data_IF_563677072662
#
_entry.id   IF_563677072662
#
_cell.length_a   1.000
_cell.length_b   1.000
_cell.length_c   1.000
_cell.angle_alpha   90.00
_cell.angle_beta   90.00
_cell.angle_gamma   90.00
#
_symmetry.space_group_name_H-M   'P 1'
#
loop_
_entity.id
_entity.type
_entity.pdbx_description
1 polymer ?
#
# COMPACT_ATOMS: atom_id res chain seq x y z
N UNK A 1 -9.40 -1.63 -15.21
CA UNK A 1 -8.67 -2.21 -14.38
C UNK A 1 -7.47 -1.07 -14.22
N UNK A 2 -6.82 -0.25 -15.20
CA UNK A 2 -5.59 0.73 -14.61
C UNK A 2 -6.00 1.87 -13.75
N UNK A 3 -7.18 2.42 -13.73
CA UNK A 3 -7.22 3.07 -12.25
C UNK A 3 -7.43 2.73 -10.99
N UNK A 4 -7.78 1.20 -10.85
CA UNK A 4 -7.47 0.58 -9.12
C UNK A 4 -6.10 1.02 -9.47
N UNK A 5 -5.07 0.29 -10.35
CA UNK A 5 -3.62 0.15 -9.61
C UNK A 5 -2.91 1.21 -9.85
N UNK A 6 -3.19 2.53 -10.34
CA UNK A 6 -2.97 3.67 -10.14
C UNK A 6 -2.99 4.66 -8.91
N UNK A 7 -4.24 4.23 -8.23
CA UNK A 7 -5.13 4.48 -6.94
C UNK A 7 -4.20 3.64 -5.87
N UNK A 8 -4.08 2.63 -6.54
CA UNK A 8 -3.86 1.76 -4.82
C UNK A 8 -1.71 1.61 -4.74
N UNK A 9 -1.16 2.10 -6.03
CA UNK A 9 -0.08 2.27 -6.01
C UNK A 9 -0.01 3.49 -5.40
N UNK A 10 -0.52 4.58 -5.89
CA UNK A 10 -0.47 5.77 -5.18
C UNK A 10 -0.26 5.94 -3.83
N UNK A 11 -1.53 5.52 -3.08
CA UNK A 11 -1.55 4.98 -1.58
C UNK A 11 -0.48 4.39 -1.06
N UNK A 12 -0.07 3.60 -1.69
CA UNK A 12 1.06 3.08 -1.27
C UNK A 12 2.71 3.42 -1.09
N UNK A 13 2.84 4.49 -1.98
CA UNK A 13 3.99 5.65 -2.10
C UNK A 13 3.46 6.08 -0.73
N UNK A 14 2.51 6.81 -1.08
CA UNK A 14 2.31 8.06 -0.03
C UNK A 14 2.16 7.39 1.65
N UNK A 15 2.23 6.14 1.95
CA UNK A 15 2.12 5.67 2.72
C UNK A 15 3.13 5.50 3.70
N UNK A 16 3.90 5.05 2.73
CA UNK A 16 5.59 4.45 2.63
C UNK A 16 6.43 5.65 3.37
N UNK A 17 6.10 7.12 2.75
CA UNK A 17 6.20 8.54 3.04
C UNK A 17 6.32 8.52 4.26
N UNK A 18 4.97 8.73 4.66
CA UNK A 18 4.71 8.28 5.80
C UNK A 18 5.15 7.55 6.97
N UNK A 19 5.12 6.17 7.22
CA UNK A 19 6.10 5.50 7.67
C UNK A 19 7.43 6.17 8.12
N UNK A 20 7.71 6.49 7.23
CA UNK A 20 9.51 6.79 6.99
C UNK A 20 8.92 8.69 7.89
N UNK A 21 8.62 9.30 7.68
CA UNK A 21 8.64 10.71 8.18
C UNK A 21 7.81 10.34 9.51
N UNK A 22 7.57 9.71 10.22
CA UNK A 22 6.23 9.86 10.98
C UNK A 22 7.52 9.56 12.89
N UNK A 23 7.39 10.41 13.56
CA UNK A 23 8.18 10.35 15.21
C UNK A 23 7.65 9.04 15.58
N UNK A 24 6.41 8.82 15.72
CA UNK A 24 5.84 8.07 16.64
C UNK A 24 5.60 6.16 16.06
N UNK A 25 6.33 5.52 15.94
CA UNK A 25 6.51 4.02 16.15
C UNK A 25 5.41 3.64 15.46
N UNK A 26 4.46 3.71 16.72
CA UNK A 26 2.81 3.27 16.63
C UNK A 26 2.37 4.05 15.22
N UNK A 27 2.13 4.68 14.75
CA UNK A 27 1.65 5.70 13.41
C UNK A 27 2.59 5.39 12.51
N UNK A 28 3.61 4.88 12.65
CA UNK A 28 4.46 4.68 11.44
C UNK A 28 3.93 2.92 10.99
N UNK A 29 4.06 2.44 12.07
CA UNK A 29 3.38 0.72 11.94
C UNK A 29 2.00 0.52 11.21
N UNK A 30 1.60 1.76 11.57
CA UNK A 30 0.02 1.55 10.91
C UNK A 30 -0.02 1.76 9.43
N UNK A 31 0.96 3.35 8.85
CA UNK A 31 1.22 3.54 7.75
C UNK A 31 1.51 2.23 7.18
N UNK A 32 2.54 1.72 7.64
CA UNK A 32 3.24 0.36 6.90
C UNK A 32 2.19 -0.68 6.81
N UNK A 33 1.27 -1.31 7.26
CA UNK A 33 -0.11 -2.13 7.02
C UNK A 33 -1.18 -1.28 6.13
N UNK A 34 -1.13 0.01 6.30
CA UNK A 34 -2.10 0.47 4.72
C UNK A 34 -0.96 0.63 3.61
N UNK A 35 -0.16 0.36 3.68
CA UNK A 35 0.93 0.46 2.73
C UNK A 35 0.80 -1.23 1.73
N UNK A 36 0.88 -2.61 2.79
CA UNK A 36 1.10 -3.50 2.35
C UNK A 36 -0.38 -3.65 1.58
N UNK A 37 -1.81 -3.50 2.44
CA UNK A 37 -2.69 -3.75 2.00
C UNK A 37 -2.98 -2.98 0.61
N UNK A 38 -2.81 -1.77 0.29
CA UNK A 38 -2.38 -1.16 -0.99
C UNK A 38 -1.74 -1.58 -2.10
N UNK A 39 -0.52 -2.26 -1.77
CA UNK A 39 0.62 -3.38 -2.53
C UNK A 39 -0.27 -4.76 -2.87
N UNK A 40 -0.94 -5.21 -1.85
CA UNK A 40 -2.30 -6.59 -2.47
C UNK A 40 -3.51 -5.95 -3.07
N UNK A 41 -3.81 -4.69 -3.27
CA UNK A 41 -4.65 -4.45 -4.36
C UNK A 41 -4.42 -4.24 -5.69
N UNK A 42 -2.65 -3.74 -5.71
CA UNK A 42 -1.77 -3.85 -7.29
C UNK A 42 -1.66 -4.95 -7.61
N UNK A 43 -1.70 -6.02 -6.73
CA UNK A 43 -1.44 -7.84 -6.84
C UNK A 43 -2.43 -8.37 -7.64
N UNK A 44 -3.77 -7.95 -7.17
CA UNK A 44 -5.48 -7.74 -7.90
C UNK A 44 -4.98 -7.17 -8.93
N UNK A 45 -4.80 -6.17 -9.53
CA UNK A 45 -5.57 -5.47 -10.24
C UNK A 45 -4.34 -6.18 -11.57
N UNK A 46 -3.07 -6.58 -11.26
CA UNK A 46 -2.34 -7.38 -12.10
C UNK A 46 -2.95 -8.47 -12.31
N UNK A 47 -4.13 -9.24 -12.02
CA UNK A 47 -4.54 -10.60 -12.32
C UNK A 47 -3.48 -11.32 -11.52
N UNK A 48 -2.68 -10.99 -10.18
CA UNK A 48 -1.80 -12.08 -9.41
C UNK A 48 -2.75 -12.23 -8.25
N UNK A 49 -3.98 -12.70 -8.21
CA UNK A 49 -4.61 -13.15 -6.45
C UNK A 49 -4.06 -13.59 -6.02
N UNK A 50 -3.19 -14.90 -5.87
CA UNK A 50 -2.23 -15.65 -5.05
C UNK A 50 -1.35 -14.33 -4.52
N UNK A 51 -0.67 -13.62 -4.70
CA UNK A 51 0.01 -12.54 -4.48
C UNK A 51 -0.19 -11.44 -3.36
N UNK A 52 -1.66 -11.27 -4.11
CA UNK A 52 -2.47 -10.26 -3.04
C UNK A 52 -3.28 -10.95 -1.67
N UNK A 53 -3.29 -12.23 -1.23
CA UNK A 53 -3.85 -12.98 -0.38
C UNK A 53 -2.62 -13.16 0.89
#
# INVERSE_FOLDING_TARGET
MEFAFYFASGIAVVSTLRVITNTNPVHALLYLIISLIAVAMTFFSLGAPFAGV
#
